data_IF_922040552160
#
_entry.id   IF_922040552160
#
_cell.length_a   1.000
_cell.length_b   1.000
_cell.length_c   1.000
_cell.angle_alpha   90.00
_cell.angle_beta   90.00
_cell.angle_gamma   90.00
#
_symmetry.space_group_name_H-M   'P 1'
#
loop_
_entity.id
_entity.type
_entity.pdbx_description
1 polymer ?
#
# COMPACT_ATOMS: atom_id res chain seq x y z
N UNK A 1 -44.97 21.10 -3.60
CA UNK A 1 -43.56 21.15 -3.77
C UNK A 1 -43.32 19.87 -4.17
N UNK A 2 -42.69 19.87 -5.03
CA UNK A 2 -41.79 18.28 -6.17
C UNK A 2 -40.57 18.21 -5.45
N UNK A 3 -40.78 16.82 -5.26
CA UNK A 3 -39.52 16.26 -4.58
C UNK A 3 -38.20 16.27 -5.72
N UNK A 4 -37.25 16.43 -5.13
CA UNK A 4 -35.95 16.60 -5.88
C UNK A 4 -35.69 15.32 -6.23
N UNK A 5 -35.81 15.00 -7.82
CA UNK A 5 -35.15 13.91 -8.34
C UNK A 5 -33.75 13.18 -8.51
N UNK A 6 -33.63 11.83 -8.16
CA UNK A 6 -32.80 10.87 -7.94
C UNK A 6 -31.21 11.92 -8.78
N UNK A 7 -29.81 12.16 -8.11
CA UNK A 7 -28.97 12.85 -9.01
C UNK A 7 -28.80 12.11 -10.23
N UNK A 8 -28.49 12.45 -11.47
CA UNK A 8 -27.89 11.60 -12.40
C UNK A 8 -26.82 11.04 -12.00
N UNK A 9 -27.14 9.45 -12.35
CA UNK A 9 -26.26 8.27 -11.92
C UNK A 9 -25.50 8.87 -13.71
N UNK A 10 -24.28 9.03 -13.34
CA UNK A 10 -23.26 8.97 -15.08
C UNK A 10 -23.60 8.29 -15.64
N UNK A 11 -23.78 7.83 -16.72
CA UNK A 11 -24.06 6.66 -17.47
C UNK A 11 -22.36 5.73 -17.30
N UNK A 12 -23.23 4.72 -16.88
CA UNK A 12 -22.09 3.51 -17.01
C UNK A 12 -21.47 3.55 -18.33
N UNK A 13 -20.46 4.10 -18.79
CA UNK A 13 -19.83 4.29 -19.89
C UNK A 13 -19.54 2.52 -20.57
N UNK A 14 -20.62 1.92 -21.58
CA UNK A 14 -20.21 0.82 -22.08
C UNK A 14 -18.43 0.55 -22.71
N UNK A 15 -18.03 0.95 -22.26
CA UNK A 15 -16.08 0.64 -22.50
C UNK A 15 -16.02 -0.70 -22.64
N UNK A 16 -15.19 -0.42 -24.62
CA UNK A 16 -14.79 -1.69 -24.70
C UNK A 16 -13.52 -2.59 -24.01
N UNK A 17 -12.91 -3.48 -23.09
CA UNK A 17 -12.79 -3.87 -22.33
C UNK A 17 -10.87 -3.53 -22.39
N UNK A 18 -10.67 -2.96 -23.40
CA UNK A 18 -9.03 -2.06 -23.82
C UNK A 18 -9.14 -0.87 -23.94
N UNK A 19 -10.19 -0.32 -23.16
CA UNK A 19 -9.68 1.23 -23.27
C UNK A 19 -9.25 1.63 -22.51
N UNK A 20 -7.92 2.47 -22.75
CA UNK A 20 -6.99 3.07 -21.62
C UNK A 20 -7.66 4.45 -20.93
N UNK A 21 -8.21 5.00 -19.95
CA UNK A 21 -8.77 5.93 -19.59
C UNK A 21 -7.84 6.89 -18.83
N UNK A 22 -7.61 7.95 -19.75
CA UNK A 22 -6.70 9.20 -19.06
C UNK A 22 -6.67 9.78 -17.88
N UNK A 23 -8.03 9.45 -17.03
CA UNK A 23 -7.73 10.10 -15.93
C UNK A 23 -7.33 9.15 -14.82
N UNK A 24 -7.34 8.07 -14.97
CA UNK A 24 -6.82 6.60 -14.28
C UNK A 24 -5.00 7.04 -14.64
N UNK A 25 -4.83 7.15 -15.58
CA UNK A 25 -3.25 7.55 -15.95
C UNK A 25 -2.70 8.06 -15.07
N UNK A 26 -3.45 10.13 -15.51
CA UNK A 26 -3.16 10.96 -14.13
C UNK A 26 -2.92 10.66 -12.86
N UNK A 27 -4.00 9.71 -12.36
CA UNK A 27 -3.92 9.34 -11.29
C UNK A 27 -3.06 8.50 -10.71
N UNK A 28 -2.56 7.47 -11.52
CA UNK A 28 -1.83 6.56 -11.01
C UNK A 28 -0.56 6.99 -11.09
N UNK A 29 -0.25 7.97 -12.21
CA UNK A 29 0.99 8.60 -12.13
C UNK A 29 1.30 9.42 -11.05
N UNK A 30 0.53 10.45 -10.63
CA UNK A 30 0.66 11.07 -8.58
C UNK A 30 0.87 10.12 -8.07
N UNK A 31 0.02 8.83 -7.93
CA UNK A 31 0.47 7.75 -6.79
C UNK A 31 1.87 7.35 -7.17
N UNK A 32 1.57 6.82 -8.31
CA UNK A 32 3.40 6.61 -8.74
C UNK A 32 4.44 7.28 -8.16
N UNK A 33 4.64 8.31 -8.65
CA UNK A 33 5.44 9.33 -7.65
C UNK A 33 5.49 9.36 -6.11
N UNK A 34 4.07 9.18 -5.46
CA UNK A 34 4.57 9.17 -4.42
C UNK A 34 4.88 8.00 -3.63
N UNK A 35 4.66 6.58 -3.97
CA UNK A 35 5.17 5.35 -4.17
C UNK A 35 6.45 5.28 -4.37
N UNK A 36 7.24 5.97 -5.68
CA UNK A 36 8.49 5.89 -5.77
C UNK A 36 9.16 6.58 -5.09
N UNK A 37 8.68 7.90 -4.57
CA UNK A 37 9.69 8.70 -3.40
C UNK A 37 9.76 7.84 -2.30
N UNK A 38 8.57 7.16 -1.32
CA UNK A 38 8.63 6.69 0.11
C UNK A 38 8.60 5.38 -0.03
N UNK A 39 8.82 4.54 -0.92
CA UNK A 39 8.84 3.10 -1.09
C UNK A 39 7.42 2.42 -0.45
N UNK A 40 6.65 3.10 0.12
CA UNK A 40 5.05 2.75 0.34
C UNK A 40 4.72 1.78 -0.95
N UNK A 41 4.35 0.70 -0.48
CA UNK A 41 3.62 -0.21 -1.34
C UNK A 41 2.48 0.34 -2.04
N UNK A 42 2.22 0.28 -3.52
CA UNK A 42 1.71 0.91 -4.12
C UNK A 42 0.00 0.62 -3.85
N UNK A 43 -0.14 -0.59 -3.68
CA UNK A 43 -1.76 -1.08 -3.04
C UNK A 43 -2.35 -0.43 -2.23
N UNK A 44 -1.56 0.14 -1.21
CA UNK A 44 -2.32 1.50 -0.56
C UNK A 44 -3.12 2.38 -0.56
N UNK A 45 -2.55 2.86 -1.94
CA UNK A 45 -3.02 4.13 -2.33
C UNK A 45 -3.84 4.25 -4.18
N UNK A 46 -3.12 3.01 -4.83
CA UNK A 46 -3.46 2.71 -6.02
C UNK A 46 -5.40 2.13 -5.82
N UNK A 47 -5.61 1.28 -5.01
CA UNK A 47 -6.73 0.48 -4.86
C UNK A 47 -7.82 1.49 -4.25
N UNK A 48 -7.26 1.73 -3.50
CA UNK A 48 -8.63 2.63 -3.31
C UNK A 48 -8.70 4.12 -3.75
N UNK A 49 -8.02 4.89 -4.61
CA UNK A 49 -7.84 5.95 -5.69
C UNK A 49 -9.18 4.92 -6.62
N UNK A 50 -8.80 3.79 -6.95
CA UNK A 50 -9.41 3.18 -8.18
C UNK A 50 -11.24 3.20 -7.73
N UNK A 51 -11.34 2.76 -6.40
CA UNK A 51 -12.87 2.87 -6.07
C UNK A 51 -13.60 3.80 -5.67
N UNK A 52 -12.53 5.17 -5.14
CA UNK A 52 -13.07 6.13 -4.17
C UNK A 52 -13.32 7.02 -5.47
N UNK A 53 -12.57 7.30 -6.17
CA UNK A 53 -12.24 8.68 -7.58
C UNK A 53 -12.96 7.91 -8.57
N UNK A 54 -12.79 6.17 -9.29
CA UNK A 54 -13.10 6.07 -10.52
C UNK A 54 -14.30 5.30 -10.25
N UNK A 55 -14.96 4.57 -9.25
CA UNK A 55 -15.81 3.88 -9.20
C UNK A 55 -15.88 2.30 -9.18
N UNK A 56 -14.44 2.21 -9.54
CA UNK A 56 -14.31 0.64 -9.96
C UNK A 56 -14.50 -0.18 -8.50
N UNK A 57 -15.18 -1.78 -8.77
CA UNK A 57 -15.78 -2.68 -7.97
C UNK A 57 -14.16 -3.23 -7.00
N UNK A 58 -14.24 -2.90 -5.62
CA UNK A 58 -13.27 -3.38 -5.07
C UNK A 58 -12.25 -4.71 -5.37
N UNK A 59 -13.36 -5.69 -6.45
CA UNK A 59 -12.98 -7.02 -6.13
C UNK A 59 -11.72 -6.65 -7.61
N UNK A 60 -12.46 -5.83 -8.66
CA UNK A 60 -11.40 -5.43 -9.95
C UNK A 60 -10.63 -4.34 -9.69
N UNK A 61 -10.46 -3.54 -8.79
CA UNK A 61 -9.24 -2.65 -8.75
C UNK A 61 -8.40 -3.41 -8.06
N UNK A 62 -8.43 -4.20 -6.95
CA UNK A 62 -7.45 -5.08 -5.94
C UNK A 62 -6.82 -6.03 -7.31
N UNK A 63 -7.61 -6.56 -8.24
CA UNK A 63 -7.08 -7.50 -8.94
C UNK A 63 -6.37 -7.03 -9.92
N UNK A 64 -6.88 -5.60 -10.74
CA UNK A 64 -5.55 -4.91 -11.89
C UNK A 64 -4.20 -4.27 -11.19
N UNK A 65 -4.54 -4.12 -9.66
CA UNK A 65 -3.57 -3.11 -8.90
C UNK A 65 -2.65 -3.97 -8.66
N UNK A 66 -3.18 -5.49 -8.72
CA UNK A 66 -1.63 -6.22 -8.12
C UNK A 66 -1.05 -6.70 -9.58
N UNK A 67 -1.72 -6.83 -10.57
CA UNK A 67 -1.44 -7.17 -11.82
C UNK A 67 -0.68 -6.08 -12.72
N UNK A 68 -1.02 -4.88 -12.16
CA UNK A 68 0.34 -3.33 -12.54
C UNK A 68 1.43 -3.25 -11.26
N UNK A 69 1.07 -4.39 -9.86
CA UNK A 69 2.20 -4.15 -9.29
C UNK A 69 3.42 -5.12 -9.91
N UNK A 70 3.21 -5.77 -10.47
CA UNK A 70 4.48 -7.11 -11.32
C UNK A 70 4.84 -5.92 -11.69
N UNK A 71 4.83 -5.12 -12.37
CA UNK A 71 5.92 -4.09 -13.16
C UNK A 71 6.53 -3.11 -12.65
N UNK A 72 5.67 -2.60 -11.51
CA UNK A 72 6.10 -1.44 -10.87
C UNK A 72 7.14 -2.19 -9.28
N UNK A 73 6.98 -3.40 -9.16
CA UNK A 73 7.49 -3.70 -7.75
C UNK A 73 9.17 -4.03 -8.39
N UNK A 74 9.40 -4.22 -9.33
CA UNK A 74 10.38 -5.06 -10.01
C UNK A 74 11.59 -3.71 -9.70
N UNK A 75 10.83 -2.26 -9.95
CA UNK A 75 11.78 -0.93 -9.70
C UNK A 75 12.47 -0.90 -8.85
N UNK A 76 11.45 -0.51 -7.98
CA UNK A 76 12.34 -0.52 -6.16
C UNK A 76 12.99 -1.21 -5.88
N UNK A 77 12.74 -2.73 -5.80
CA UNK A 77 13.94 -3.77 -5.60
C UNK A 77 14.61 -3.56 -5.96
N UNK A 78 15.47 -3.04 -7.67
CA UNK A 78 16.48 -3.28 -8.36
C UNK A 78 17.41 -2.14 -7.66
N UNK A 79 16.60 -1.11 -7.25
CA UNK A 79 17.51 -0.02 -6.42
C UNK A 79 17.92 -0.43 -5.04
N UNK A 80 17.36 -1.49 -4.55
CA UNK A 80 17.75 -1.73 -3.02
C UNK A 80 18.59 -2.84 -3.42
N UNK A 81 18.83 -3.58 -4.31
CA UNK A 81 20.08 -5.11 -4.28
C UNK A 81 20.89 -4.22 -4.88
N UNK A 82 20.77 -3.26 -5.52
CA UNK A 82 22.44 -2.39 -6.33
C UNK A 82 22.80 -1.71 -4.94
N UNK A 83 22.28 -1.68 -3.72
CA UNK A 83 22.77 -0.81 -3.24
C UNK A 83 23.26 -1.40 -1.70
N UNK A 84 22.42 -2.90 -1.73
CA UNK A 84 23.44 -3.69 -0.88
C UNK A 84 22.85 -4.14 0.61
N UNK A 85 21.64 -2.97 0.37
CA UNK A 85 20.47 -3.10 1.55
C UNK A 85 19.31 -4.00 1.85
N UNK A 86 19.60 -5.03 0.77
CA UNK A 86 18.71 -6.26 1.10
C UNK A 86 19.60 -7.57 2.01
N UNK A 87 18.85 -8.01 2.97
CA UNK A 87 19.06 -9.35 3.73
C UNK A 87 18.22 -10.64 3.01
N UNK A 88 19.05 -11.62 2.39
CA UNK A 88 18.69 -12.53 1.40
C UNK A 88 18.10 -13.49 2.42
N UNK A 89 18.86 -13.69 3.28
CA UNK A 89 18.38 -14.39 4.01
C UNK A 89 16.71 -14.73 4.20
N UNK A 90 16.94 -12.74 4.95
CA UNK A 90 15.05 -12.86 5.57
C UNK A 90 13.96 -12.90 4.13
N UNK A 91 14.74 -12.44 3.27
CA UNK A 91 13.65 -12.51 2.04
C UNK A 91 13.41 -14.02 1.45
N UNK A 92 14.45 -14.86 1.52
CA UNK A 92 14.48 -16.61 1.46
C UNK A 92 12.69 -16.88 2.10
N UNK A 93 12.99 -16.58 3.58
CA UNK A 93 12.41 -17.67 4.11
C UNK A 93 10.56 -16.21 3.91
N UNK A 94 10.93 -15.05 3.63
CA UNK A 94 9.33 -14.34 3.57
C UNK A 94 8.76 -14.99 2.01
N UNK A 95 9.38 -15.08 1.16
CA UNK A 95 8.73 -15.38 0.06
C UNK A 95 8.24 -17.07 0.25
N UNK A 96 9.30 -17.92 1.17
CA UNK A 96 8.47 -19.59 0.87
C UNK A 96 7.32 -19.15 2.15
N UNK A 97 6.98 -18.03 2.98
CA UNK A 97 6.01 -18.18 3.26
C UNK A 97 4.74 -17.42 2.48
N UNK A 98 5.26 -16.24 1.52
CA UNK A 98 4.26 -14.83 1.46
C UNK A 98 3.53 -15.88 0.12
N UNK A 99 4.49 -16.15 -0.96
CA UNK A 99 4.23 -16.79 -2.24
C UNK A 99 2.98 -17.58 -1.99
N UNK A 100 2.99 -18.87 -1.69
CA UNK A 100 1.89 -19.35 -1.26
C UNK A 100 0.17 -18.79 -1.03
N UNK A 101 0.69 -17.91 -0.09
CA UNK A 101 -0.56 -17.28 0.81
C UNK A 101 -0.64 -16.19 0.18
N UNK A 102 -0.59 -15.56 -0.73
CA UNK A 102 -0.80 -14.37 -1.94
C UNK A 102 -1.74 -15.17 -2.73
N UNK A 103 -1.20 -16.61 -3.32
CA UNK A 103 -2.12 -16.82 -4.63
C UNK A 103 -3.36 -17.30 -3.73
N UNK A 104 -3.65 -17.82 -2.53
CA UNK A 104 -4.58 -18.00 -1.61
C UNK A 104 -4.99 -17.12 -1.18
N UNK A 105 -4.62 -15.94 -0.86
CA UNK A 105 -5.13 -15.03 -0.84
C UNK A 105 -5.83 -13.95 -1.97
N UNK A 106 -5.64 -14.21 -3.01
CA UNK A 106 -6.19 -14.09 -4.57
C UNK A 106 -7.02 -15.10 -4.69
N UNK A 107 -7.57 -15.91 -4.44
CA UNK A 107 -8.15 -17.28 -4.45
C UNK A 107 -9.23 -17.21 -3.70
N UNK A 108 -9.09 -16.91 -1.85
CA UNK A 108 -10.14 -16.02 -1.18
C UNK A 108 -10.98 -15.11 -1.24
N UNK A 109 -10.57 -13.79 -2.26
CA UNK A 109 -10.91 -13.09 -2.53
C UNK A 109 -12.28 -13.65 -4.11
N UNK A 110 -11.66 -14.01 -4.17
CA UNK A 110 -12.35 -14.95 -5.94
C UNK A 110 -13.55 -15.73 -4.78
N UNK A 111 -13.33 -16.46 -3.83
CA UNK A 111 -14.37 -17.23 -2.85
C UNK A 111 -15.29 -16.49 -2.78
N UNK A 112 -14.93 -15.28 -2.15
CA UNK A 112 -16.06 -14.16 -1.20
C UNK A 112 -17.30 -13.81 -2.39
N UNK A 113 -16.52 -14.28 -3.56
CA UNK A 113 -17.86 -13.80 -4.37
C UNK A 113 -18.28 -12.73 -4.86
N UNK A 114 -19.33 -11.98 -6.10
CA UNK A 114 -19.63 -11.14 -6.84
C UNK A 114 -20.99 -10.39 -6.32
N UNK A 115 -21.54 -10.89 -5.51
CA UNK A 115 -22.61 -10.30 -4.57
C UNK A 115 -22.79 -9.08 -3.93
N UNK A 116 -23.83 -7.85 -3.83
CA UNK A 116 -23.42 -6.38 -3.46
C UNK A 116 -22.62 -6.99 -1.96
N UNK A 117 -23.08 -8.02 -1.36
CA UNK A 117 -22.40 -8.03 -0.18
C UNK A 117 -21.25 -8.17 0.01
N UNK A 118 -20.91 -9.30 -0.60
CA UNK A 118 -19.64 -9.87 -1.04
C UNK A 118 -18.39 -8.73 -1.22
N UNK A 119 -19.05 -7.84 -2.35
CA UNK A 119 -18.21 -6.45 -2.54
C UNK A 119 -18.30 -5.29 -1.26
N UNK A 120 -19.02 -5.25 -0.18
CA UNK A 120 -19.28 -4.62 0.93
C UNK A 120 -18.33 -5.43 1.54
N UNK A 121 -18.38 -6.99 2.53
CA UNK A 121 -17.39 -7.73 2.90
C UNK A 121 -15.73 -7.30 2.16
N UNK A 122 -15.69 -7.10 1.39
CA UNK A 122 -14.14 -7.21 0.43
C UNK A 122 -13.89 -5.36 0.91
N UNK A 123 -14.35 -4.56 0.73
CA UNK A 123 -14.35 -2.74 0.97
C UNK A 123 -14.19 -3.23 2.72
N UNK A 124 -14.72 -3.98 3.51
CA UNK A 124 -14.33 -3.89 4.68
C UNK A 124 -12.82 -4.10 4.83
N UNK A 125 -12.85 -5.39 4.66
CA UNK A 125 -11.56 -6.14 4.73
C UNK A 125 -10.39 -5.47 4.12
N UNK A 126 -10.79 -4.41 3.39
CA UNK A 126 -9.70 -3.81 2.51
C UNK A 126 -9.41 -2.30 3.72
N UNK A 127 -10.63 -1.46 3.98
CA UNK A 127 -11.07 -0.74 5.16
C UNK A 127 -9.86 -1.11 6.59
N UNK A 128 -9.75 -2.26 6.59
CA UNK A 128 -9.22 -2.96 8.11
C UNK A 128 -8.13 -2.92 7.74
N UNK A 129 -7.60 -3.66 6.98
CA UNK A 129 -5.58 -3.64 5.87
C UNK A 129 -5.55 -2.14 5.63
N UNK A 130 -6.19 -0.98 5.43
CA UNK A 130 -5.63 -0.08 5.26
C UNK A 130 -5.50 0.73 6.81
N UNK A 131 -6.15 0.87 7.62
CA UNK A 131 -6.29 0.67 8.86
C UNK A 131 -4.68 0.36 9.84
N UNK A 132 -4.91 -0.79 9.57
CA UNK A 132 -3.66 -1.65 10.26
C UNK A 132 -2.40 -1.10 9.40
N UNK A 133 -2.52 -0.59 8.18
CA UNK A 133 -1.17 -0.41 7.54
C UNK A 133 -0.42 1.04 7.85
N UNK A 134 -1.53 1.93 8.01
CA UNK A 134 -2.05 3.64 9.03
C UNK A 134 -0.72 2.82 10.25
N UNK A 135 -1.86 2.59 11.33
CA UNK A 135 -1.21 2.26 12.41
C UNK A 135 -0.15 1.29 12.18
N UNK A 136 0.54 0.43 11.71
CA UNK A 136 1.90 0.13 11.06
C UNK A 136 3.08 1.73 10.85
N UNK A 137 2.47 2.01 10.21
CA UNK A 137 3.32 3.71 9.72
C UNK A 137 3.53 4.67 10.32
N UNK A 138 2.57 5.07 11.54
CA UNK A 138 2.42 5.59 12.59
C UNK A 138 3.68 5.27 13.60
N UNK A 139 3.24 3.76 14.02
CA UNK A 139 3.96 2.75 15.44
C UNK A 139 5.42 2.68 14.47
N UNK A 140 5.78 2.64 13.23
CA UNK A 140 7.48 2.80 12.93
C UNK A 140 7.96 3.88 13.15
N UNK A 141 7.17 5.35 12.52
CA UNK A 141 8.08 6.44 12.44
C UNK A 141 7.72 6.77 13.80
N UNK A 142 7.09 6.55 15.27
CA UNK A 142 7.31 6.38 16.58
C UNK A 142 8.73 6.07 17.22
N UNK A 143 8.68 4.68 16.46
CA UNK A 143 9.65 3.34 16.86
C UNK A 143 11.21 4.03 16.49
N UNK A 144 11.11 4.77 15.35
CA UNK A 144 12.50 4.97 14.05
C UNK A 144 12.83 6.21 15.07
N UNK A 145 11.48 7.28 15.88
CA UNK A 145 12.18 8.40 16.63
C UNK A 145 12.78 8.24 17.62
N UNK A 146 12.01 6.71 18.86
CA UNK A 146 12.56 6.52 19.94
C UNK A 146 14.16 5.68 19.99
N UNK A 147 14.57 4.98 18.81
CA UNK A 147 15.69 4.54 18.34
C UNK A 147 16.83 5.19 18.47
N UNK A 148 16.81 6.85 18.37
CA UNK A 148 17.77 7.95 18.07
C UNK A 148 18.59 7.73 16.44
N UNK A 149 19.19 8.13 16.29
CA UNK A 149 20.64 8.13 15.05
C UNK A 149 21.27 6.62 15.06
N UNK A 150 20.72 6.05 16.13
CA UNK A 150 21.89 4.80 16.05
C UNK A 150 21.20 3.80 15.10
N UNK A 151 20.51 3.62 14.32
CA UNK A 151 20.20 2.90 13.60
C UNK A 151 21.09 3.46 11.97
N UNK A 152 21.50 4.50 11.86
CA UNK A 152 21.52 5.16 10.81
C UNK A 152 23.60 4.34 10.57
N UNK A 153 23.48 3.27 9.57
CA UNK A 153 24.72 3.35 8.90
C UNK A 153 25.09 1.80 8.90
N UNK A 154 25.03 0.98 10.04
CA UNK A 154 25.32 -0.46 10.32
C UNK A 154 24.40 -1.11 9.34
N UNK A 155 25.72 -2.06 8.35
CA UNK A 155 24.56 -3.15 7.86
C UNK A 155 24.50 -4.29 8.44
N UNK A 156 24.10 -4.73 9.61
CA UNK A 156 24.26 -5.78 10.33
C UNK A 156 23.42 -6.86 9.93
N UNK A 157 24.73 -7.89 9.80
CA UNK A 157 23.95 -9.19 9.88
C UNK A 157 23.77 -9.93 10.96
N UNK A 158 22.14 -10.33 10.95
CA UNK A 158 21.38 -11.13 11.14
C UNK A 158 20.49 -12.09 10.91
N UNK A 159 21.11 -12.88 11.46
CA UNK A 159 21.16 -14.68 11.53
C UNK A 159 19.19 -14.84 11.44
N UNK A 160 18.67 -15.20 10.17
CA UNK A 160 17.87 -15.18 9.93
C UNK A 160 17.11 -16.25 11.03
N UNK A 161 15.57 -16.01 11.84
CA UNK A 161 15.04 -16.91 12.39
C UNK A 161 13.57 -17.63 11.39
N UNK A 162 13.76 -18.80 11.12
CA UNK A 162 12.56 -19.32 9.83
C UNK A 162 11.24 -18.76 10.40
N UNK A 163 11.24 -19.73 11.62
CA UNK A 163 9.90 -19.67 11.83
C UNK A 163 8.98 -18.22 11.83
N UNK A 164 9.47 -17.37 12.53
CA UNK A 164 8.80 -16.31 12.73
C UNK A 164 9.00 -15.30 11.61
N UNK A 165 9.87 -15.65 10.45
CA UNK A 165 9.54 -15.01 9.50
C UNK A 165 9.07 -15.23 7.63
N UNK A 166 8.82 -16.65 8.19
CA UNK A 166 7.98 -17.54 7.43
C UNK A 166 6.65 -17.36 7.67
N UNK A 167 6.28 -16.93 9.23
CA UNK A 167 4.82 -16.74 9.62
C UNK A 167 4.36 -15.18 9.11
N UNK A 168 5.52 -14.31 9.62
CA UNK A 168 5.14 -13.05 8.60
C UNK A 168 4.77 -12.88 7.82
N UNK A 169 5.73 -13.98 6.81
CA UNK A 169 5.99 -14.24 4.96
C UNK A 169 4.07 -14.67 4.51
N UNK A 170 3.94 -15.48 5.18
CA UNK A 170 2.23 -16.19 5.39
C UNK A 170 1.13 -15.23 5.46
N UNK A 171 1.20 -14.29 6.62
CA UNK A 171 0.40 -13.23 7.03
C UNK A 171 0.08 -12.00 6.53
N UNK A 172 1.50 -11.48 5.54
CA UNK A 172 1.50 -10.59 4.79
C UNK A 172 1.00 -11.34 3.68
N UNK A 173 1.07 -12.48 2.86
CA UNK A 173 1.02 -12.95 1.98
C UNK A 173 -0.20 -13.03 1.14
N UNK A 174 -1.01 -13.23 2.76
CA UNK A 174 -2.36 -13.68 2.71
C UNK A 174 -3.12 -12.23 2.14
N UNK A 175 -2.94 -11.24 3.29
CA UNK A 175 -3.67 -9.68 3.00
C UNK A 175 -2.79 -8.98 1.85
N UNK A 176 -1.85 -8.80 1.49
CA UNK A 176 -1.73 -8.54 0.30
C UNK A 176 -2.35 -8.46 -1.14
N UNK A 177 -2.18 -10.93 -0.43
CA UNK A 177 -3.44 -11.24 -1.97
C UNK A 177 -4.67 -11.18 -2.12
N UNK A 178 -5.02 -10.75 -0.65
CA UNK A 178 -6.67 -10.29 -0.88
C UNK A 178 -6.76 -8.72 -1.00
N UNK A 179 -5.93 -7.68 -0.65
CA UNK A 179 -6.42 -6.21 -0.71
C UNK A 179 -5.22 -5.41 -1.36
N UNK A 180 -4.40 -6.41 -1.74
CA UNK A 180 -3.09 -4.90 -2.51
C UNK A 180 -2.46 -4.54 -1.49
N UNK A 181 -2.54 -4.43 -0.32
CA UNK A 181 -1.73 -3.58 0.84
C UNK A 181 -1.41 -4.76 1.95
N UNK A 182 -0.52 -3.76 2.20
CA UNK A 182 0.42 -4.40 3.46
C UNK A 182 2.16 -4.57 3.14
N UNK A 183 2.27 -4.69 1.83
CA UNK A 183 3.72 -5.00 1.44
C UNK A 183 4.14 -3.66 1.61
N UNK A 184 5.58 -3.06 2.35
CA UNK A 184 5.79 -2.04 2.67
C UNK A 184 5.74 -1.47 3.84
N UNK A 185 4.19 -1.51 4.66
CA UNK A 185 4.09 -0.97 6.08
C UNK A 185 3.83 -1.99 7.31
N UNK A 186 2.65 -3.23 6.79
CA UNK A 186 2.47 -4.19 7.61
C UNK A 186 3.96 -5.12 8.59
N UNK A 187 4.47 -5.71 7.04
CA UNK A 187 5.59 -6.20 6.50
C UNK A 187 6.58 -5.48 7.63
N UNK A 188 6.96 -4.12 6.96
CA UNK A 188 8.18 -3.83 8.02
C UNK A 188 7.96 -3.35 9.41
N UNK A 189 6.90 -3.38 9.63
CA UNK A 189 6.51 -3.51 11.12
C UNK A 189 6.78 -4.57 11.99
N UNK A 190 6.29 -5.76 11.12
CA UNK A 190 6.60 -7.10 11.70
C UNK A 190 7.54 -8.21 11.95
N UNK A 191 8.38 -7.52 11.11
CA UNK A 191 9.91 -7.53 10.89
C UNK A 191 11.05 -6.73 12.03
N UNK A 192 10.40 -5.61 12.56
CA UNK A 192 10.28 -4.73 13.10
C UNK A 192 10.28 -5.14 14.73
N UNK A 193 9.75 -5.90 14.46
CA UNK A 193 9.58 -6.78 16.07
C UNK A 193 10.23 -7.51 16.20
N UNK A 194 10.20 -8.14 15.46
CA UNK A 194 11.25 -9.85 15.19
C UNK A 194 12.79 -9.73 15.38
N UNK A 195 13.03 -8.36 14.37
CA UNK A 195 14.17 -7.91 14.17
C UNK A 195 14.50 -6.31 14.60
N UNK A 196 14.49 -6.41 15.72
CA UNK A 196 14.60 -4.31 16.34
C UNK A 196 15.95 -4.14 15.60
N UNK A 197 17.17 -4.60 15.23
CA UNK A 197 18.59 -4.30 15.05
C UNK A 197 18.78 -4.23 13.51
N UNK A 198 17.85 -4.14 12.70
CA UNK A 198 17.70 -4.17 11.28
C UNK A 198 17.51 -2.54 10.80
N UNK A 199 18.57 -2.25 10.12
CA UNK A 199 18.34 -0.87 9.58
C UNK A 199 17.19 -0.23 8.47
N UNK A 200 16.74 0.56 9.05
CA UNK A 200 15.37 1.46 7.99
C UNK A 200 15.49 1.21 6.77
N UNK A 201 16.79 1.16 5.91
CA UNK A 201 17.38 0.82 4.50
C UNK A 201 17.14 -0.66 4.35
N UNK A 202 17.65 -1.70 5.37
CA UNK A 202 17.45 -2.91 5.22
C UNK A 202 15.96 -3.72 5.22
N UNK A 203 15.33 -2.93 6.32
CA UNK A 203 13.81 -3.29 5.92
C UNK A 203 13.02 -3.36 5.39
N UNK A 204 13.07 -1.73 4.46
CA UNK A 204 12.82 -1.74 3.19
C UNK A 204 13.27 -2.40 1.82
N UNK A 205 14.61 -2.78 2.01
CA UNK A 205 15.28 -3.36 0.82
C UNK A 205 14.84 -4.50 1.04
N UNK A 206 14.84 -5.25 1.72
CA UNK A 206 14.26 -6.68 2.70
C UNK A 206 12.96 -6.91 1.46
N UNK A 207 11.66 -5.72 2.18
CA UNK A 207 10.43 -6.53 2.08
C UNK A 207 10.34 -5.50 0.27
N UNK A 208 10.71 -4.58 -0.35
CA UNK A 208 10.59 -4.43 -1.57
C UNK A 208 10.87 -5.81 -1.93
N UNK A 209 12.17 -6.41 -2.01
CA UNK A 209 12.06 -7.61 -2.72
C UNK A 209 12.22 -8.54 -2.35
N UNK A 210 11.23 -9.19 -1.22
CA UNK A 210 10.18 -10.49 -1.10
C UNK A 210 9.01 -10.01 -1.73
N UNK A 211 8.69 -8.61 -1.67
CA UNK A 211 7.48 -8.29 -2.91
C UNK A 211 7.38 -8.28 -4.15
N UNK A 212 8.16 -8.38 -4.78
CA UNK A 212 8.17 -8.86 -6.05
C UNK A 212 7.93 -10.51 -6.55
N UNK A 213 8.14 -11.69 -6.01
CA UNK A 213 7.40 -12.77 -6.36
C UNK A 213 6.47 -12.54 -5.74
N UNK A 214 5.98 -12.15 -3.99
CA UNK A 214 5.04 -12.30 -3.41
C UNK A 214 3.72 -11.51 -4.85
N UNK A 215 3.82 -10.41 -5.24
CA UNK A 215 3.01 -9.61 -5.91
C UNK A 215 2.90 -10.79 -7.36
N UNK A 216 4.33 -11.37 -8.14
CA UNK A 216 3.79 -12.14 -9.46
C UNK A 216 2.84 -13.41 -8.88
N UNK A 217 2.91 -13.86 -7.61
CA UNK A 217 1.72 -15.10 -7.21
C UNK A 217 0.39 -14.84 -6.75
N UNK A 218 0.25 -13.20 -6.19
CA UNK A 218 -1.05 -12.41 -6.05
C UNK A 218 -1.59 -12.25 -7.34
N UNK A 219 -0.80 -11.93 -8.56
CA UNK A 219 -0.80 -11.83 -10.12
C UNK A 219 -2.08 -13.01 -10.50
N UNK A 220 -0.96 -13.62 -10.34
CA UNK A 220 -1.11 -15.25 -11.15
C UNK A 220 -2.89 -15.31 -10.82
N UNK A 221 -2.75 -15.21 -9.19
CA UNK A 221 -3.84 -15.87 -8.31
C UNK A 221 -4.89 -15.03 -9.03
N UNK A 222 -4.79 -13.61 -9.27
CA UNK A 222 -5.75 -12.63 -9.72
C UNK A 222 -6.52 -12.62 -11.18
N UNK A 223 -4.74 -13.54 -12.09
CA UNK A 223 -5.38 -13.31 -13.62
C UNK A 223 -5.70 -14.92 -13.92
N UNK A 224 -5.75 -15.69 -12.97
CA UNK A 224 -6.74 -16.90 -13.05
C UNK A 224 -8.18 -17.24 -12.18
N UNK A 225 -8.52 -15.89 -11.21
CA UNK A 225 -9.58 -16.42 -10.70
C UNK A 225 -10.00 -15.41 -10.41
N UNK A 226 -9.27 -14.03 -10.31
CA UNK A 226 -10.07 -12.32 -10.25
C UNK A 226 -10.29 -11.78 -11.42
N UNK A 227 -10.86 -10.60 -10.83
CA UNK A 227 -11.74 -9.82 -12.56
C UNK A 227 -10.37 -8.61 -12.84
N UNK A 228 -9.74 -8.90 -13.55
CA UNK A 228 -8.72 -7.76 -14.21
C UNK A 228 -9.15 -7.33 -15.49
N UNK A 229 -9.80 -6.07 -15.24
CA UNK A 229 -10.00 -5.01 -16.49
C UNK A 229 -8.57 -4.67 -16.97
N UNK A 230 -8.34 -5.36 -18.17
CA UNK A 230 -7.24 -4.91 -19.19
C UNK A 230 -6.98 -3.27 -19.21
N UNK A 231 -8.41 -2.88 -19.65
CA UNK A 231 -7.53 -1.07 -19.64
C UNK A 231 -7.83 -0.10 -18.36
N UNK A 232 -7.78 -0.60 -17.26
CA UNK A 232 -7.65 -0.46 -15.68
C UNK A 232 -6.01 -0.52 -15.91
N UNK A 233 -5.75 -1.93 -15.85
CA UNK A 233 -4.61 -2.34 -15.50
C UNK A 233 -3.56 -1.47 -16.66
N UNK A 234 -3.53 -1.61 -17.88
CA UNK A 234 -2.69 -0.69 -18.75
C UNK A 234 -2.70 0.85 -18.16
N UNK A 235 -3.53 1.14 -17.88
CA UNK A 235 -3.74 2.78 -17.50
C UNK A 235 -2.85 2.72 -15.95
N UNK A 236 -3.36 1.76 -15.51
CA UNK A 236 -2.26 2.21 -14.44
C UNK A 236 -0.61 1.64 -14.53
N UNK A 237 -0.56 0.69 -15.02
CA UNK A 237 1.01 0.58 -15.86
C UNK A 237 1.63 1.96 -16.76
N UNK A 238 0.86 2.81 -17.54
CA UNK A 238 1.59 3.33 -18.31
C UNK A 238 1.72 4.41 -17.35
N UNK A 239 0.79 5.06 -15.97
CA UNK A 239 1.06 6.25 -15.25
C UNK A 239 2.15 6.05 -14.07
N UNK A 240 1.97 4.96 -13.67
CA UNK A 240 2.97 4.53 -12.73
C UNK A 240 3.88 4.04 -12.80
N UNK A 241 4.58 3.35 -13.60
CA UNK A 241 5.39 2.96 -13.95
C UNK A 241 6.68 4.11 -14.50
N UNK A 242 6.57 4.95 -14.98
CA UNK A 242 7.41 6.05 -15.20
C UNK A 242 7.38 6.87 -14.39
N UNK A 243 6.19 7.35 -13.45
CA UNK A 243 5.86 8.12 -12.24
C UNK A 243 6.84 7.62 -11.28
N UNK A 244 6.68 6.44 -11.08
CA UNK A 244 7.77 5.39 -10.04
C UNK A 244 9.18 5.62 -10.10
N UNK A 245 9.51 5.43 -11.66
CA UNK A 245 11.06 5.93 -11.92
C UNK A 245 11.75 7.12 -11.36
N UNK A 246 10.65 8.28 -11.62
CA UNK A 246 10.76 9.74 -11.81
C UNK A 246 11.21 9.72 -10.48
N UNK A 247 9.74 9.53 -9.74
CA UNK A 247 10.03 9.32 -7.94
C UNK A 247 11.15 8.65 -6.94
N UNK A 248 11.47 7.70 -7.54
CA UNK A 248 12.61 7.15 -7.14
C UNK A 248 14.19 7.56 -7.39
N UNK A 249 14.15 8.45 -8.05
CA UNK A 249 15.03 9.22 -8.71
C UNK A 249 14.96 10.44 -7.75
N UNK A 250 14.47 11.06 -7.22
CA UNK A 250 14.01 12.25 -7.07
C UNK A 250 13.80 11.82 -5.25
N UNK A 251 13.46 10.90 -5.13
CA UNK A 251 13.52 10.36 -3.46
C UNK A 251 14.36 10.94 -2.40
N UNK A 252 15.93 11.15 -3.32
CA UNK A 252 17.17 11.65 -2.17
C UNK A 252 16.47 13.05 -1.82
N UNK A 253 15.98 13.92 -2.39
CA UNK A 253 15.76 15.52 -2.37
C UNK A 253 14.40 15.56 -1.65
N UNK A 254 13.53 14.27 -1.39
CA UNK A 254 12.19 14.75 -0.79
C UNK A 254 11.82 15.39 0.54
N UNK A 255 11.25 15.74 0.88
CA UNK A 255 11.34 15.63 2.30
C UNK A 255 10.33 15.27 2.87
N UNK A 256 11.07 13.60 3.30
CA UNK A 256 10.34 12.49 3.97
C UNK A 256 9.51 12.89 5.07
N UNK A 257 9.98 14.53 5.86
CA UNK A 257 9.23 14.61 6.80
C UNK A 257 7.78 14.83 6.52
N UNK A 258 6.85 15.50 5.43
CA UNK A 258 5.85 15.80 4.95
C UNK A 258 5.05 14.54 4.14
N UNK A 259 6.30 14.17 3.19
CA UNK A 259 5.11 13.21 2.72
C UNK A 259 5.04 11.94 3.30
N UNK A 260 5.43 11.38 4.03
CA UNK A 260 4.76 9.89 5.31
C UNK A 260 4.02 10.36 5.77
N UNK A 261 3.32 11.36 6.50
CA UNK A 261 2.35 11.94 7.21
C UNK A 261 1.44 12.03 6.61
N UNK A 262 1.37 12.70 5.42
CA UNK A 262 0.35 13.15 4.32
C UNK A 262 0.00 11.63 3.74
N UNK A 263 0.60 10.63 3.34
CA UNK A 263 0.27 9.45 2.61
C UNK A 263 0.02 8.69 4.01
N UNK A 264 0.19 8.89 5.26
CA UNK A 264 -0.30 8.19 6.12
C UNK A 264 -1.87 8.75 6.44
N UNK A 265 -1.86 9.75 6.28
CA UNK A 265 -3.54 10.41 6.34
C UNK A 265 -4.69 9.89 5.34
N UNK A 266 -3.60 9.83 4.04
CA UNK A 266 -4.73 9.48 3.37
C UNK A 266 -5.50 7.98 3.31
N UNK A 267 -4.25 7.29 3.22
CA UNK A 267 -4.36 5.83 3.99
C UNK A 267 -5.43 5.54 4.97
N UNK A 268 -5.12 6.51 6.21
CA UNK A 268 -6.36 6.79 7.16
C UNK A 268 -7.41 6.42 6.74
N UNK A 269 -7.90 7.51 5.91
CA UNK A 269 -9.06 8.40 5.31
C UNK A 269 -10.00 7.34 4.62
N UNK A 270 -9.28 6.83 3.47
CA UNK A 270 -9.85 5.45 2.80
C UNK A 270 -10.06 4.74 3.82
N UNK A 271 -9.10 4.06 4.76
CA UNK A 271 -9.66 3.15 5.77
C UNK A 271 -10.85 3.01 6.45
N UNK A 272 -10.84 4.39 6.91
CA UNK A 272 -12.41 4.88 7.90
C UNK A 272 -13.28 4.83 7.27
N UNK A 273 -13.72 5.26 5.72
CA UNK A 273 -14.54 5.14 4.54
C UNK A 273 -14.90 4.23 4.26
N UNK A 274 -13.95 2.85 4.50
CA UNK A 274 -14.38 1.62 3.55
C UNK A 274 -14.77 0.82 4.88
N UNK A 275 -14.69 1.11 5.72
CA UNK A 275 -14.78 0.87 6.91
C UNK A 275 -16.44 0.84 7.71
N UNK A 276 -17.28 1.74 6.98
CA UNK A 276 -17.81 2.40 7.04
C UNK A 276 -19.10 3.40 8.05
N UNK A 277 -17.65 4.76 8.38
CA UNK A 277 -17.74 5.62 8.63
C UNK A 277 -18.80 6.43 7.81
N UNK A 278 -19.51 6.67 7.93
CA UNK A 278 -20.58 7.89 7.60
C UNK A 278 -19.16 9.31 7.36
N UNK A 279 -20.15 9.84 6.16
CA UNK A 279 -19.14 11.08 5.59
C UNK A 279 -19.17 12.13 6.42
N UNK A 280 -20.39 12.38 7.16
CA UNK A 280 -20.34 13.50 8.46
C UNK A 280 -19.13 13.54 9.84
N UNK A 281 -19.22 11.58 10.43
CA UNK A 281 -18.19 11.55 11.06
C UNK A 281 -16.84 11.14 10.42
N UNK A 282 -16.90 11.09 9.29
CA UNK A 282 -15.32 11.02 8.71
C UNK A 282 -14.65 12.26 8.79
N UNK A 283 -15.37 13.19 8.34
CA UNK A 283 -15.04 14.58 8.38
C UNK A 283 -15.08 14.89 9.77
N UNK A 284 -15.79 15.06 10.97
CA UNK A 284 -14.84 15.76 12.06
C UNK A 284 -13.65 14.90 12.52
N UNK A 285 -13.55 13.07 12.58
CA UNK A 285 -12.39 12.25 13.01
C UNK A 285 -11.19 12.77 11.96
N UNK A 286 -11.37 13.18 11.07
CA UNK A 286 -10.05 14.12 9.73
C UNK A 286 -9.44 15.08 10.41
N UNK A 287 -10.85 16.40 10.18
CA UNK A 287 -10.60 17.40 11.32
C UNK A 287 -10.02 17.31 12.76
N UNK A 288 -10.17 16.69 13.31
CA UNK A 288 -9.44 16.32 14.57
C UNK A 288 -8.02 15.42 14.83
N UNK A 289 -7.87 14.74 13.42
CA UNK A 289 -6.27 13.92 13.70
C UNK A 289 -5.61 15.40 13.37
N UNK A 290 -5.73 16.27 11.72
CA UNK A 290 -5.24 17.19 11.49
C UNK A 290 -5.18 18.58 12.45
N UNK A 291 -5.95 18.92 13.62
CA UNK A 291 -5.95 19.85 14.13
C UNK A 291 -4.97 18.88 15.34
N UNK A 292 -4.45 18.00 15.93
CA UNK A 292 -4.08 17.19 16.83
C UNK A 292 -2.56 17.33 16.33
N UNK A 293 -2.15 16.95 14.98
CA UNK A 293 -1.22 16.53 14.54
C UNK A 293 -0.64 18.23 14.37
N UNK A 294 -1.21 18.95 13.59
CA UNK A 294 -0.74 20.64 14.04
C UNK A 294 -0.50 21.51 15.17
N UNK A 295 -1.21 21.04 16.20
CA UNK A 295 -1.19 21.36 17.96
C UNK A 295 0.09 20.49 18.17
N UNK A 296 0.46 19.28 18.05
CA UNK A 296 1.73 18.96 18.03
C UNK A 296 3.04 19.12 17.59
N UNK A 297 2.61 19.66 16.68
CA UNK A 297 3.39 20.19 15.37
C UNK A 297 4.04 21.63 16.05
N UNK A 298 3.31 22.56 16.43
CA UNK A 298 3.48 23.87 17.54
C UNK A 298 4.11 23.42 18.60
N UNK A 299 3.62 22.84 19.25
CA UNK A 299 4.20 22.43 20.26
C UNK A 299 5.79 21.90 20.12
N UNK A 300 5.70 21.51 19.26
CA UNK A 300 7.66 20.76 18.52
C UNK A 300 8.14 21.80 18.50
N UNK A 301 7.66 22.80 17.50
CA UNK A 301 7.89 23.57 16.49
C UNK A 301 8.92 24.94 18.06
N UNK A 302 7.91 25.03 19.13
CA UNK A 302 8.46 26.17 19.59
C UNK A 302 9.97 26.49 19.94
N UNK A 303 10.58 27.48 19.63
CA UNK A 303 11.91 27.58 19.58
C UNK A 303 12.13 28.31 20.95
N UNK A 304 11.47 28.42 22.43
CA UNK A 304 11.29 29.31 23.20
C UNK A 304 11.88 28.61 24.74
N UNK A 305 12.02 27.05 24.75
CA UNK A 305 12.92 27.11 25.86
C UNK A 305 14.47 26.59 25.61
N UNK A 306 15.29 27.65 25.55
CA UNK A 306 16.92 27.87 25.52
C UNK A 306 17.13 28.87 26.84
#
# INVERSE_FOLDING_TARGET
MPRPGPAAALPARGESPTHVDPFIVLGSAVVGMLVGMTGAGGGALMTPMLILLFGVTPSTAISSDLVAAVVMRPIGAAVHLRRGTVNRGLVGWMVLGSVPMAFLGAYLLHVMGHSKTAQQNIEVALGVALLVGAAAMVLRYVLDRRAGQTRSGVIEHVNPRPLPTVAIGMLGGVVVGMTSVGSGSLMIVLLLFVYPLLGANQLVGTDLTQAVPLTLAAALGALAFGHVQVGVTISLILGSVPAVLVGSLVSSSAPDRYVRPAITFVIFASGLKYVGLGTSALGWVLCAVLLAGGAAWMIRARPWTR
#
